data_IF_555122485611
#
_entry.id   IF_555122485611
#
_cell.length_a   1.000
_cell.length_b   1.000
_cell.length_c   1.000
_cell.angle_alpha   90.00
_cell.angle_beta   90.00
_cell.angle_gamma   90.00
#
_symmetry.space_group_name_H-M   'P 1'
#
loop_
_entity.id
_entity.type
_entity.pdbx_description
1 polymer ?
#
# COMPACT_ATOMS: atom_id res chain seq x y z
N UNK A 1 -20.48 7.82 2.92
CA UNK A 1 -19.28 7.61 2.71
C UNK A 1 -18.97 7.62 1.59
N UNK A 2 -17.81 8.03 0.80
CA UNK A 2 -17.44 8.07 -0.64
C UNK A 2 -16.49 6.98 -0.59
N UNK A 3 -16.71 5.98 -1.70
CA UNK A 3 -16.34 5.06 -2.36
C UNK A 3 -14.67 5.45 -3.67
N UNK A 4 -13.94 4.72 -3.53
CA UNK A 4 -13.01 4.70 -4.54
C UNK A 4 -12.54 3.40 -4.63
N UNK A 5 -12.17 2.73 -5.69
CA UNK A 5 -12.03 1.36 -5.71
C UNK A 5 -11.90 0.74 -5.18
N UNK A 6 -13.15 0.19 -4.30
CA UNK A 6 -13.72 0.01 -3.48
C UNK A 6 -13.29 0.15 -1.91
N UNK A 7 -12.63 1.00 -1.89
CA UNK A 7 -12.22 1.42 -1.03
C UNK A 7 -12.98 3.00 -0.20
N UNK A 8 -13.91 2.82 1.50
CA UNK A 8 -14.06 3.79 1.78
C UNK A 8 -13.42 4.81 2.23
N UNK A 9 -13.74 5.99 1.88
CA UNK A 9 -12.96 7.07 1.49
C UNK A 9 -13.14 7.97 3.01
N UNK A 10 -12.65 8.57 4.18
CA UNK A 10 -13.00 9.44 4.82
C UNK A 10 -13.88 10.95 4.73
N UNK A 11 -14.46 10.99 5.07
CA UNK A 11 -15.25 12.26 4.24
C UNK A 11 -14.75 13.63 5.01
N UNK A 12 -13.97 13.26 6.64
CA UNK A 12 -14.01 14.58 7.08
C UNK A 12 -12.73 14.91 6.83
N UNK A 13 -12.19 14.38 6.04
CA UNK A 13 -10.45 14.17 5.71
C UNK A 13 -10.31 15.40 3.97
N UNK A 14 -8.83 16.12 4.45
CA UNK A 14 -8.87 16.81 3.14
C UNK A 14 -8.70 15.49 1.83
N UNK A 15 -9.20 15.82 0.51
CA UNK A 15 -9.04 14.69 -0.52
C UNK A 15 -7.65 14.44 -0.59
N UNK A 16 -6.72 14.90 0.09
CA UNK A 16 -5.12 14.67 -1.17
C UNK A 16 -4.74 13.67 0.48
N UNK A 17 -5.64 13.66 1.70
CA UNK A 17 -5.43 12.69 2.56
C UNK A 17 -5.77 11.20 2.76
N UNK A 18 -7.14 11.59 2.58
CA UNK A 18 -8.20 10.90 2.15
C UNK A 18 -8.02 9.44 0.97
N UNK A 19 -7.37 9.84 -0.05
CA UNK A 19 -7.17 8.93 -1.15
C UNK A 19 -6.13 8.22 -0.59
N UNK A 20 -5.10 8.36 0.51
CA UNK A 20 -4.20 7.77 0.98
C UNK A 20 -4.48 6.57 1.62
N UNK A 21 -5.97 6.33 1.77
CA UNK A 21 -6.40 5.67 2.42
C UNK A 21 -6.60 3.95 1.45
N UNK A 22 -6.24 4.09 0.51
CA UNK A 22 -6.42 3.79 -0.74
C UNK A 22 -4.86 2.83 -1.07
N UNK A 23 -4.61 1.63 -0.97
CA UNK A 23 -3.63 0.94 -1.04
C UNK A 23 -2.59 1.29 -2.48
N UNK A 24 -1.65 1.29 -2.51
CA UNK A 24 -0.90 2.57 -3.33
C UNK A 24 -0.99 3.18 -4.05
N UNK A 25 -1.75 4.11 -3.40
CA UNK A 25 -1.74 5.54 -3.15
C UNK A 25 -1.06 6.24 -2.15
N UNK A 26 0.39 6.90 -2.15
CA UNK A 26 0.64 7.88 -0.89
C UNK A 26 0.31 9.25 -1.54
N UNK A 27 1.07 10.08 -0.60
CA UNK A 27 0.94 11.33 -0.58
C UNK A 27 1.16 12.11 -1.62
N UNK A 28 1.69 12.15 -2.32
CA UNK A 28 2.47 12.64 -3.96
C UNK A 28 1.70 11.94 -4.87
N UNK A 29 1.26 11.19 -5.03
CA UNK A 29 0.22 10.39 -6.06
C UNK A 29 -0.84 10.86 -5.69
N UNK A 30 -1.75 11.18 -4.59
CA UNK A 30 -3.08 11.74 -4.18
C UNK A 30 -2.75 13.08 -4.97
N UNK A 31 -1.86 13.90 -4.89
CA UNK A 31 -1.54 15.15 -4.83
C UNK A 31 -1.30 15.43 -6.35
N UNK A 32 -1.11 14.81 -7.14
CA UNK A 32 -1.12 14.57 -8.22
C UNK A 32 -2.38 14.22 -9.28
N UNK A 33 -3.41 13.40 -8.63
CA UNK A 33 -4.21 12.38 -8.89
C UNK A 33 -5.73 13.69 -8.70
N UNK A 34 -5.12 14.52 -7.92
CA UNK A 34 -6.17 15.64 -7.62
C UNK A 34 -5.95 16.48 -8.91
N UNK A 35 -4.31 16.88 -9.19
CA UNK A 35 -4.27 17.96 -9.87
C UNK A 35 -4.49 17.65 -11.26
N UNK A 36 -4.60 16.28 -11.72
CA UNK A 36 -5.07 15.93 -12.87
C UNK A 36 -6.91 15.90 -12.85
N UNK A 37 -7.75 15.99 -11.91
CA UNK A 37 -8.98 15.56 -11.84
C UNK A 37 -9.23 16.86 -11.90
N UNK A 38 -9.08 18.17 -11.57
CA UNK A 38 -9.25 19.36 -11.55
C UNK A 38 -9.91 19.85 -10.25
N UNK A 39 -9.12 18.78 -8.75
CA UNK A 39 -10.37 18.85 -7.36
C UNK A 39 -9.20 19.49 -6.31
N UNK A 40 -9.53 20.30 -5.66
CA UNK A 40 -8.23 21.45 -4.88
C UNK A 40 -8.11 20.19 -3.74
N UNK A 41 -6.80 20.25 -4.02
CA UNK A 41 -5.91 18.67 -2.73
C UNK A 41 -6.73 18.85 -1.09
N UNK A 42 -6.55 20.52 -1.03
CA UNK A 42 -7.56 20.88 0.56
C UNK A 42 -8.80 20.53 0.57
N UNK A 43 -9.48 20.54 -0.25
CA UNK A 43 -11.27 20.29 -0.34
C UNK A 43 -11.60 19.64 0.34
N UNK A 44 -12.29 19.10 1.46
CA UNK A 44 -12.60 17.62 2.31
C UNK A 44 -14.20 17.29 1.65
N UNK A 45 -13.52 15.79 1.36
CA UNK A 45 -14.29 15.08 0.60
C UNK A 45 -15.67 15.06 0.75
N UNK A 46 -16.29 15.72 1.81
CA UNK A 46 -17.56 15.74 2.15
C UNK A 46 -18.18 16.60 1.17
N UNK A 47 -17.46 17.93 0.96
CA UNK A 47 -17.49 18.91 -0.04
C UNK A 47 -17.18 18.79 -1.17
N UNK A 48 -17.11 17.52 -1.86
CA UNK A 48 -17.18 17.34 -3.50
C UNK A 48 -18.13 17.03 -4.11
N UNK A 49 -18.52 17.42 -5.63
CA UNK A 49 -19.68 17.49 -5.71
C UNK A 49 -19.44 15.82 -6.51
N UNK A 50 -20.93 15.23 -6.91
CA UNK A 50 -20.49 13.64 -7.76
C UNK A 50 -19.70 14.22 -9.15
N UNK A 51 -19.41 15.04 -9.62
CA UNK A 51 -18.72 14.92 -10.59
C UNK A 51 -17.28 15.16 -10.84
N UNK A 52 -17.25 15.73 -9.56
CA UNK A 52 -15.05 15.47 -9.36
C UNK A 52 -15.27 14.36 -8.69
N UNK A 53 -16.34 13.59 -7.67
CA UNK A 53 -15.81 12.42 -7.39
C UNK A 53 -15.96 11.41 -8.61
N UNK A 54 -16.34 12.01 -9.77
CA UNK A 54 -16.32 10.95 -10.37
C UNK A 54 -14.80 11.30 -11.47
N UNK A 55 -14.49 12.50 -11.63
CA UNK A 55 -13.11 12.51 -11.84
C UNK A 55 -11.88 11.84 -11.07
N UNK A 56 -11.90 11.74 -10.07
CA UNK A 56 -11.28 11.56 -9.11
C UNK A 56 -11.11 10.01 -9.15
N UNK A 57 -12.32 9.04 -9.44
CA UNK A 57 -12.53 7.32 -9.54
C UNK A 57 -11.68 7.31 -10.76
N UNK A 58 -12.17 8.08 -12.13
CA UNK A 58 -11.33 7.85 -13.35
C UNK A 58 -9.54 8.27 -13.08
N UNK A 59 -9.16 9.36 -12.41
CA UNK A 59 -7.85 9.56 -12.49
C UNK A 59 -7.42 8.27 -11.50
N UNK A 60 -8.00 7.84 -10.41
CA UNK A 60 -7.12 6.32 -9.86
C UNK A 60 -7.66 5.17 -10.62
N UNK A 61 -8.57 5.20 -11.19
CA UNK A 61 -8.43 3.98 -12.39
C UNK A 61 -7.71 3.37 -12.98
N UNK A 62 -6.47 4.85 -13.58
CA UNK A 62 -5.28 4.77 -14.35
C UNK A 62 -4.10 4.02 -13.50
N UNK A 63 -4.16 3.79 -11.95
CA UNK A 63 -3.29 3.00 -11.52
C UNK A 63 -3.70 1.69 -10.59
N UNK A 64 -2.58 0.91 -11.02
CA UNK A 64 -2.64 -0.09 -10.32
C UNK A 64 -2.65 -0.30 -8.89
N UNK A 65 -3.88 -0.38 -8.28
CA UNK A 65 -4.07 0.07 -6.55
C UNK A 65 -5.12 -1.12 -6.19
N UNK A 66 -5.05 -1.37 -4.80
CA UNK A 66 -5.61 -2.56 -3.81
C UNK A 66 -5.54 -3.71 -4.50
N UNK A 67 -6.34 -4.71 -4.72
CA UNK A 67 -6.45 -5.62 -4.91
C UNK A 67 -5.51 -6.14 -6.31
N UNK A 68 -5.30 -5.49 -7.47
CA UNK A 68 -4.39 -5.62 -8.24
C UNK A 68 -2.92 -5.19 -8.36
N UNK A 69 -2.75 -4.46 -6.89
CA UNK A 69 -1.61 -4.06 -6.69
C UNK A 69 -0.90 -5.32 -5.72
N UNK A 70 -1.82 -5.74 -5.04
CA UNK A 70 -1.65 -6.69 -4.04
C UNK A 70 -1.24 -7.85 -4.90
N UNK A 71 -1.96 -8.21 -5.92
CA UNK A 71 -1.66 -9.27 -6.58
C UNK A 71 -0.34 -8.98 -7.75
N UNK A 72 0.21 -8.05 -7.87
CA UNK A 72 1.47 -7.38 -8.49
C UNK A 72 2.26 -8.40 -7.87
N UNK A 73 2.34 -7.76 -6.50
CA UNK A 73 3.47 -7.49 -5.69
C UNK A 73 3.80 -9.20 -5.42
N UNK A 74 2.43 -9.79 -5.48
CA UNK A 74 3.16 -11.25 -4.92
C UNK A 74 3.19 -12.29 -6.05
N UNK A 75 3.32 -11.40 -6.94
CA UNK A 75 3.75 -11.93 -8.40
C UNK A 75 4.89 -12.17 -8.55
N UNK A 76 5.48 -10.71 -8.21
CA UNK A 76 6.49 -10.28 -8.39
C UNK A 76 7.22 -11.17 -7.53
N UNK A 77 6.83 -11.30 -6.46
CA UNK A 77 7.82 -12.29 -5.52
C UNK A 77 7.90 -13.24 -5.64
N UNK A 78 6.84 -13.83 -6.20
CA UNK A 78 6.84 -15.80 -6.65
C UNK A 78 7.55 -15.78 -7.67
N UNK A 79 7.62 -14.73 -8.72
CA UNK A 79 8.76 -14.93 -9.43
C UNK A 79 10.03 -14.84 -9.21
N UNK A 80 10.48 -14.05 -8.09
CA UNK A 80 11.99 -14.12 -7.25
C UNK A 80 12.17 -15.57 -6.41
N UNK A 81 11.17 -15.96 -6.03
CA UNK A 81 11.04 -17.22 -5.59
C UNK A 81 11.38 -18.52 -6.63
N UNK A 82 10.90 -18.48 -7.58
CA UNK A 82 10.65 -19.53 -8.64
C UNK A 82 11.95 -19.46 -9.48
N UNK A 83 12.86 -18.21 -9.81
CA UNK A 83 14.04 -17.75 -10.16
C UNK A 83 14.87 -18.32 -9.36
N UNK A 84 15.05 -18.93 -7.82
CA UNK A 84 15.58 -19.07 -6.87
C UNK A 84 17.07 -18.15 -6.94
N UNK A 85 16.48 -16.84 -7.29
CA UNK A 85 17.79 -15.62 -6.44
C UNK A 85 17.84 -15.72 -4.96
N UNK A 86 18.97 -14.94 -4.67
CA UNK A 86 18.78 -14.34 -3.59
C UNK A 86 17.65 -14.40 -2.60
N UNK A 87 17.34 -13.07 -3.57
CA UNK A 87 16.23 -12.17 -2.95
C UNK A 87 15.08 -13.08 -2.67
N UNK A 88 14.30 -14.29 -3.79
CA UNK A 88 13.78 -14.87 -3.72
C UNK A 88 14.25 -15.85 -2.81
N UNK A 89 14.95 -16.21 -2.51
CA UNK A 89 15.45 -17.15 -1.16
C UNK A 89 15.07 -16.28 0.42
N UNK A 90 15.28 -15.36 0.07
CA UNK A 90 14.88 -14.26 1.45
C UNK A 90 13.40 -14.17 1.94
N UNK A 91 13.14 -14.03 0.87
CA UNK A 91 11.65 -14.04 0.83
C UNK A 91 11.00 -15.57 1.25
N UNK A 92 11.38 -16.67 0.87
CA UNK A 92 10.87 -17.68 0.97
C UNK A 92 10.88 -18.16 2.75
N UNK A 93 12.37 -17.14 3.18
CA UNK A 93 12.20 -17.84 4.07
C UNK A 93 12.24 -17.08 5.68
N UNK A 94 10.87 -16.24 4.92
CA UNK A 94 11.04 -14.54 5.80
C UNK A 94 11.70 -13.82 6.53
N UNK A 95 12.56 -13.64 5.52
CA UNK A 95 14.38 -12.72 6.18
C UNK A 95 14.14 -11.43 5.29
N UNK A 96 14.83 -10.40 6.07
CA UNK A 96 14.81 -8.89 5.48
C UNK A 96 15.77 -9.88 4.14
N UNK A 97 15.45 -8.59 2.81
CA UNK A 97 16.22 -8.84 1.55
C UNK A 97 16.97 -7.74 1.30
N UNK A 98 17.20 -6.87 1.82
CA UNK A 98 17.75 -5.69 1.82
C UNK A 98 19.30 -5.57 2.51
N UNK A 99 19.93 -6.64 2.64
CA UNK A 99 21.00 -7.07 3.75
C UNK A 99 20.75 -6.35 5.30
N UNK A 100 19.92 -6.66 5.34
CA UNK A 100 19.74 -6.24 6.83
C UNK A 100 20.20 -7.41 8.09
N UNK A 101 20.86 -6.67 9.06
CA UNK A 101 20.99 -7.65 10.27
C UNK A 101 20.33 -8.23 10.74
N UNK A 102 20.49 -9.74 10.70
CA UNK A 102 19.13 -10.87 11.12
C UNK A 102 19.37 -11.04 12.80
N UNK A 103 21.33 -10.87 13.68
CA UNK A 103 21.59 -11.68 14.22
C UNK A 103 20.39 -10.53 15.32
N UNK A 104 20.56 -9.45 15.65
CA UNK A 104 20.05 -9.24 16.68
C UNK A 104 17.90 -8.90 16.52
N UNK A 105 18.02 -8.05 15.33
CA UNK A 105 16.65 -7.36 14.84
C UNK A 105 15.98 -7.75 14.02
N UNK A 106 15.41 -7.45 12.67
CA UNK A 106 14.75 -7.44 11.99
C UNK A 106 13.37 -7.92 12.31
N UNK A 107 12.30 -8.03 13.51
CA UNK A 107 11.37 -8.07 13.76
C UNK A 107 10.32 -8.22 12.78
N UNK A 108 10.18 -7.15 11.77
CA UNK A 108 9.35 -6.68 11.28
C UNK A 108 9.07 -8.12 10.14
N UNK A 109 10.10 -8.53 9.42
CA UNK A 109 9.77 -9.48 9.04
C UNK A 109 9.98 -11.16 9.79
N UNK A 110 10.87 -11.14 10.35
CA UNK A 110 10.94 -12.30 11.39
C UNK A 110 9.55 -12.26 12.69
N UNK A 111 8.90 -11.44 13.09
CA UNK A 111 7.64 -11.50 13.58
C UNK A 111 8.08 -11.38 15.21
N UNK A 112 7.62 -11.53 15.80
CA UNK A 112 7.57 -10.95 17.41
C UNK A 112 8.80 -12.19 17.78
N UNK A 113 9.32 -11.88 19.03
CA UNK A 113 10.36 -13.27 19.75
C UNK A 113 9.96 -14.32 20.08
N UNK A 114 10.42 -15.41 19.81
CA UNK A 114 9.28 -16.64 19.93
C UNK A 114 10.54 -17.55 20.90
N UNK A 115 9.29 -17.86 22.53
CA UNK A 115 10.16 -18.84 22.75
C UNK A 115 10.60 -19.64 22.42
N UNK A 116 11.54 -20.45 22.64
CA UNK A 116 11.88 -22.23 21.77
C UNK A 116 11.25 -22.96 23.39
N UNK A 117 10.36 -24.00 22.74
CA UNK A 117 9.63 -24.76 23.59
C UNK A 117 10.64 -25.30 24.32
N UNK A 118 10.32 -25.38 26.13
CA UNK A 118 11.72 -25.90 26.85
C UNK A 118 11.80 -24.85 26.94
N UNK A 119 12.49 -24.01 26.34
CA UNK A 119 13.67 -22.95 26.62
C UNK A 119 13.27 -21.66 27.45
N UNK A 120 14.33 -21.17 28.69
CA UNK A 120 14.07 -20.32 29.45
C UNK A 120 14.93 -19.16 29.43
N UNK A 121 14.32 -18.37 29.64
CA UNK A 121 15.45 -16.74 29.55
C UNK A 121 15.57 -16.94 30.75
#
# INVERSE_FOLDING_TARGET
>A
MARIAGVNIPNHQHTEIALTAIYGIGRPRAQKICGLAGVKPSAKVKDLTDAEMERLREEVSKFSVEGDLRREVTMNIKRLMDLGCYRGVRHRRGLPVRGQRTRTNARTRKGPRKSIAGAKK
#
